data_IF_733523868571
#
_entry.id   IF_733523868571
#
_cell.length_a   1.000
_cell.length_b   1.000
_cell.length_c   1.000
_cell.angle_alpha   90.00
_cell.angle_beta   90.00
_cell.angle_gamma   90.00
#
_symmetry.space_group_name_H-M   'P 1'
#
loop_
_entity.id
_entity.type
_entity.pdbx_description
1 polymer ?
#
# COMPACT_ATOMS: atom_id res chain seq x y z
N UNK A 1 68.45 11.53 -5.76
CA UNK A 1 67.47 11.68 -5.46
C UNK A 1 66.42 10.21 -5.68
N UNK A 2 66.93 9.32 -5.29
CA UNK A 2 66.83 7.90 -5.57
C UNK A 2 65.03 7.73 -5.70
N UNK A 3 64.05 7.65 -6.57
CA UNK A 3 62.81 7.68 -6.16
C UNK A 3 62.29 6.23 -6.35
N UNK A 4 61.34 5.91 -4.53
CA UNK A 4 60.78 5.19 -3.55
C UNK A 4 59.86 4.52 -4.81
N UNK A 5 60.04 3.74 -5.44
CA UNK A 5 58.85 2.89 -7.01
C UNK A 5 57.92 2.06 -6.03
N UNK A 6 57.95 1.71 -4.85
CA UNK A 6 57.61 1.01 -3.89
C UNK A 6 56.54 1.76 -3.47
N UNK A 7 57.14 3.55 -3.22
CA UNK A 7 55.58 4.15 -2.53
C UNK A 7 55.01 4.79 -3.79
N UNK A 8 55.14 5.08 -4.96
CA UNK A 8 54.57 4.76 -5.94
C UNK A 8 53.38 4.38 -6.42
N UNK A 9 53.69 2.60 -6.26
CA UNK A 9 53.15 1.80 -6.31
C UNK A 9 51.91 1.64 -5.20
N UNK A 10 52.25 1.95 -4.16
CA UNK A 10 51.05 2.03 -2.80
C UNK A 10 50.45 2.94 -3.04
N UNK A 11 50.75 3.83 -3.11
CA UNK A 11 49.88 4.99 -3.51
C UNK A 11 48.70 4.65 -4.43
N UNK A 12 49.51 4.17 -5.90
CA UNK A 12 48.56 3.85 -6.76
C UNK A 12 47.51 3.01 -6.77
N UNK A 13 47.76 1.99 -5.93
CA UNK A 13 46.66 0.79 -5.22
C UNK A 13 45.55 1.48 -4.17
N UNK A 14 46.59 2.50 -3.25
CA UNK A 14 45.05 3.60 -2.54
C UNK A 14 44.43 4.29 -2.93
N UNK A 15 44.59 4.42 -4.09
CA UNK A 15 43.80 5.42 -5.04
C UNK A 15 42.87 4.27 -6.08
N UNK A 16 43.48 3.27 -6.31
CA UNK A 16 42.18 2.17 -7.18
C UNK A 16 41.48 1.99 -5.92
N UNK A 17 41.74 1.48 -4.85
CA UNK A 17 41.05 1.15 -3.78
C UNK A 17 39.99 2.17 -3.68
N UNK A 18 40.63 3.52 -3.25
CA UNK A 18 39.48 4.47 -3.07
C UNK A 18 38.44 4.81 -3.80
N UNK A 19 38.92 4.61 -5.49
CA UNK A 19 37.76 5.25 -6.66
C UNK A 19 36.80 3.71 -6.45
N UNK A 20 37.36 2.91 -6.37
CA UNK A 20 36.40 1.24 -6.12
C UNK A 20 35.48 1.77 -5.37
N UNK A 21 35.78 1.87 -3.55
CA UNK A 21 35.02 2.15 -3.10
C UNK A 21 33.72 3.41 -3.36
N UNK A 22 34.09 4.44 -3.79
CA UNK A 22 33.81 5.30 -4.57
C UNK A 22 31.94 4.76 -5.66
N UNK A 23 32.74 3.93 -5.97
CA UNK A 23 32.01 3.29 -7.59
C UNK A 23 31.00 2.19 -6.60
N UNK A 24 31.37 1.38 -6.06
CA UNK A 24 30.70 0.16 -4.84
C UNK A 24 29.41 1.16 -4.00
N UNK A 25 29.88 2.72 -3.68
CA UNK A 25 28.58 2.80 -2.63
C UNK A 25 28.20 3.83 -3.44
N UNK A 26 28.04 4.14 -4.77
CA UNK A 26 27.45 4.86 -5.77
C UNK A 26 26.40 3.92 -6.08
N UNK A 27 26.76 2.71 -6.41
CA UNK A 27 25.80 1.34 -6.85
C UNK A 27 25.01 1.16 -5.74
N UNK A 28 25.69 0.97 -4.25
CA UNK A 28 24.61 0.34 -3.21
C UNK A 28 23.66 1.64 -3.56
N UNK A 29 23.92 2.64 -3.09
CA UNK A 29 22.76 4.00 -3.39
C UNK A 29 21.70 3.71 -4.90
N UNK A 30 22.28 3.30 -5.93
CA UNK A 30 21.32 3.25 -7.13
C UNK A 30 20.21 1.89 -6.37
N UNK A 31 20.91 0.83 -6.03
CA UNK A 31 20.47 -0.03 -5.82
C UNK A 31 19.10 -0.25 -4.62
N UNK A 32 19.59 0.78 -3.29
CA UNK A 32 18.92 1.03 -2.23
C UNK A 32 17.28 1.66 -3.00
N UNK A 33 17.68 3.13 -3.62
CA UNK A 33 17.01 4.22 -4.06
C UNK A 33 15.69 3.32 -5.44
N UNK A 34 16.15 2.24 -6.47
CA UNK A 34 15.53 1.73 -7.10
C UNK A 34 14.36 0.85 -6.38
N UNK A 35 14.61 0.25 -5.39
CA UNK A 35 13.82 -0.38 -4.34
C UNK A 35 13.06 0.28 -4.19
N UNK A 36 12.95 1.59 -3.18
CA UNK A 36 12.31 1.78 -2.56
C UNK A 36 10.97 2.58 -3.75
N UNK A 37 11.50 3.38 -4.81
CA UNK A 37 11.02 3.88 -6.26
C UNK A 37 9.84 2.55 -6.36
N UNK A 38 10.56 1.32 -6.62
CA UNK A 38 9.79 -0.26 -7.09
C UNK A 38 8.39 -0.54 -5.86
N UNK A 39 9.03 -0.13 -4.97
CA UNK A 39 8.44 -0.64 -3.57
C UNK A 39 6.67 0.30 -3.62
N UNK A 40 7.02 1.55 -3.63
CA UNK A 40 6.27 2.89 -3.52
C UNK A 40 5.38 3.08 -4.85
N UNK A 41 5.87 2.78 -5.97
CA UNK A 41 4.82 2.27 -7.20
C UNK A 41 4.39 1.06 -7.30
N UNK A 42 4.75 0.27 -6.64
CA UNK A 42 3.48 -1.05 -5.97
C UNK A 42 2.50 -0.95 -5.06
N UNK A 43 3.04 -0.14 -4.04
CA UNK A 43 1.86 -0.07 -2.83
C UNK A 43 0.66 1.00 -3.80
N UNK A 44 1.25 2.46 -4.43
CA UNK A 44 0.29 3.56 -4.93
C UNK A 44 -0.54 2.55 -6.41
N UNK A 45 0.08 1.59 -7.04
CA UNK A 45 -0.96 0.62 -7.90
C UNK A 45 -2.09 -0.34 -7.45
N UNK A 46 -1.31 -0.58 -6.01
CA UNK A 46 -1.87 -1.39 -5.04
C UNK A 46 -3.46 -0.97 -4.58
N UNK A 47 -3.28 0.71 -4.16
CA UNK A 47 -3.96 1.22 -3.60
C UNK A 47 -4.71 1.67 -4.75
N UNK A 48 -4.39 2.59 -5.78
CA UNK A 48 -5.20 2.48 -6.72
C UNK A 48 -6.23 0.93 -7.20
N UNK A 49 -5.86 -0.29 -7.21
CA UNK A 49 -6.67 -0.84 -7.75
C UNK A 49 -7.97 -1.46 -6.27
N UNK A 50 -7.41 -1.21 -5.58
CA UNK A 50 -8.52 -1.84 -4.42
C UNK A 50 -9.60 -0.75 -4.07
N UNK A 51 -8.81 0.55 -4.32
CA UNK A 51 -10.01 1.96 -4.24
C UNK A 51 -11.21 1.93 -5.56
N UNK A 52 -10.27 1.33 -6.76
CA UNK A 52 -11.46 1.27 -7.56
C UNK A 52 -12.49 -0.07 -8.12
N UNK A 53 -11.93 -0.95 -7.42
CA UNK A 53 -12.75 -2.16 -7.29
C UNK A 53 -13.96 -1.82 -6.08
N UNK A 54 -13.27 -1.19 -5.14
CA UNK A 54 -14.46 -1.14 -3.96
C UNK A 54 -15.53 0.27 -4.44
N UNK A 55 -15.22 1.81 -5.07
CA UNK A 55 -15.84 1.94 -5.50
C UNK A 55 -16.87 1.24 -6.63
N UNK A 56 -16.90 0.53 -7.40
CA UNK A 56 -17.58 -0.22 -8.43
C UNK A 56 -18.39 -1.12 -7.84
N UNK A 57 -17.97 -1.95 -6.37
CA UNK A 57 -18.63 -2.47 -5.48
C UNK A 57 -20.02 -1.51 -4.87
N UNK A 58 -19.39 -0.58 -4.26
CA UNK A 58 -20.11 0.24 -3.78
C UNK A 58 -21.24 0.83 -4.64
N UNK A 59 -20.60 1.31 -5.84
CA UNK A 59 -22.04 1.80 -7.21
C UNK A 59 -22.87 0.68 -7.23
N UNK A 60 -23.08 -0.59 -7.09
CA UNK A 60 -23.58 -2.03 -7.18
C UNK A 60 -23.99 -2.26 -6.38
N UNK A 61 -24.27 -2.03 -4.65
CA UNK A 61 -24.62 -3.12 -3.51
C UNK A 61 -25.36 -1.79 -3.21
N UNK A 62 -26.47 -2.24 -2.36
CA UNK A 62 -27.43 -2.07 -1.56
C UNK A 62 -26.71 -1.08 -0.25
N UNK A 63 -26.59 -0.16 -0.28
CA UNK A 63 -26.11 0.73 0.49
C UNK A 63 -27.04 1.39 2.09
N UNK A 64 -28.71 1.33 1.32
CA UNK A 64 -29.29 1.87 1.89
C UNK A 64 -29.41 1.38 3.34
N UNK A 65 -29.02 0.39 4.15
CA UNK A 65 -28.88 0.19 5.48
C UNK A 65 -27.84 0.76 6.27
N UNK A 66 -27.07 1.52 5.36
CA UNK A 66 -25.94 2.75 6.20
C UNK A 66 -26.56 3.98 6.70
N UNK A 67 -25.99 4.52 8.15
CA UNK A 67 -26.64 6.26 7.92
C UNK A 67 -25.45 6.73 7.87
N UNK A 68 -25.69 8.08 8.23
CA UNK A 68 -24.51 9.33 7.80
C UNK A 68 -23.88 9.01 8.79
N UNK A 69 -22.62 8.96 9.17
CA UNK A 69 -21.57 9.05 9.62
C UNK A 69 -21.17 8.12 10.19
N UNK A 70 -21.97 6.72 9.62
CA UNK A 70 -21.51 5.41 9.75
C UNK A 70 -19.96 5.16 9.31
N UNK A 71 -19.11 4.52 9.87
CA UNK A 71 -17.90 3.96 9.67
C UNK A 71 -18.04 2.20 9.20
N UNK A 72 -17.56 2.23 8.06
CA UNK A 72 -17.92 1.06 7.07
C UNK A 72 -16.16 0.24 6.62
N UNK A 73 -16.54 -1.05 6.59
CA UNK A 73 -14.97 -2.27 5.87
C UNK A 73 -15.77 -2.63 4.70
N UNK A 74 -15.09 -2.70 3.63
CA UNK A 74 -14.93 -3.58 2.60
C UNK A 74 -14.21 -4.43 2.97
N UNK A 75 -14.39 -5.89 2.28
CA UNK A 75 -13.27 -6.91 1.67
C UNK A 75 -13.91 -7.97 1.24
N UNK A 76 -12.63 -8.71 0.63
CA UNK A 76 -13.34 -9.88 -0.62
C UNK A 76 -12.78 -10.90 0.69
N UNK A 77 -14.01 -11.53 0.63
CA UNK A 77 -13.31 -13.33 1.68
C UNK A 77 -12.51 -14.31 0.32
N UNK A 78 -11.35 -14.76 0.80
CA UNK A 78 -10.30 -15.36 -0.22
C UNK A 78 -11.08 -16.65 -0.64
N UNK A 79 -11.43 -17.24 0.13
CA UNK A 79 -12.10 -18.63 -0.30
C UNK A 79 -13.44 -18.82 -0.78
N UNK A 80 -14.60 -18.09 -0.53
CA UNK A 80 -16.18 -17.74 -0.99
C UNK A 80 -15.99 -16.73 -2.21
N UNK A 81 -14.96 -16.06 -2.32
CA UNK A 81 -15.01 -14.88 -3.42
C UNK A 81 -16.14 -13.86 -3.06
N UNK A 82 -16.72 -13.73 -2.13
CA UNK A 82 -17.88 -13.14 -1.75
C UNK A 82 -17.10 -11.91 -1.03
N UNK A 83 -17.40 -10.52 -1.47
CA UNK A 83 -17.83 -9.18 -0.88
C UNK A 83 -18.19 -8.90 0.35
N UNK A 84 -18.03 -8.46 1.29
CA UNK A 84 -18.69 -8.20 2.63
C UNK A 84 -18.41 -6.36 2.49
N UNK A 85 -20.03 -5.81 2.63
CA UNK A 85 -19.41 -4.52 3.44
C UNK A 85 -20.10 -4.60 4.43
N UNK A 86 -19.38 -4.35 5.92
CA UNK A 86 -19.45 -4.08 7.22
C UNK A 86 -19.65 -3.14 7.99
N UNK A 87 -20.25 -3.16 9.47
CA UNK A 87 -20.21 -2.02 9.71
C UNK A 87 -20.16 -1.97 11.48
N UNK A 88 -19.42 -1.27 12.42
CA UNK A 88 -19.64 -1.55 13.94
C UNK A 88 -18.52 -1.93 14.43
N UNK A 89 -18.08 -1.61 15.29
CA UNK A 89 -16.85 -1.52 16.20
C UNK A 89 -16.60 -3.39 15.85
N UNK A 90 -17.84 -4.11 16.49
CA UNK A 90 -16.98 -5.56 16.22
C UNK A 90 -16.25 -5.95 14.76
N UNK A 91 -16.12 -4.92 14.11
CA UNK A 91 -15.99 -5.65 12.31
C UNK A 91 -14.75 -4.67 12.20
N UNK A 92 -14.31 -3.14 13.25
CA UNK A 92 -12.90 -2.95 12.95
C UNK A 92 -11.78 -3.97 11.88
N UNK A 93 -11.85 -5.05 12.66
CA UNK A 93 -10.42 -5.57 12.04
C UNK A 93 -10.32 -6.37 11.08
N UNK A 94 -11.85 -6.08 10.04
CA UNK A 94 -12.15 -6.26 8.85
C UNK A 94 -11.45 -5.29 7.93
N UNK A 95 -10.81 -4.32 8.19
CA UNK A 95 -10.57 -3.42 7.77
C UNK A 95 -8.95 -3.41 6.77
N UNK A 96 -8.51 -4.73 7.58
CA UNK A 96 -7.43 -5.35 6.84
C UNK A 96 -7.31 -5.77 5.60
N UNK A 97 -7.07 -5.73 4.45
CA UNK A 97 -6.69 -5.97 3.37
C UNK A 97 -5.40 -6.20 2.74
N UNK A 98 -5.31 -7.68 1.88
CA UNK A 98 -4.37 -7.57 1.13
C UNK A 98 -4.07 -6.58 -0.47
N UNK A 99 -2.98 -7.05 -1.34
CA UNK A 99 -2.80 -6.55 -2.39
C UNK A 99 -3.98 -6.29 -3.40
N UNK A 100 -4.91 -7.03 -3.01
CA UNK A 100 -5.88 -7.89 -3.81
C UNK A 100 -7.29 -7.27 -3.19
N UNK A 101 -7.73 -6.65 -2.42
CA UNK A 101 -7.99 -6.19 -1.52
C UNK A 101 -9.13 -7.80 -0.74
N UNK A 102 -8.17 -8.63 -0.31
CA UNK A 102 -8.29 -10.15 0.27
C UNK A 102 -8.31 -9.61 1.59
N UNK A 103 -9.56 -10.48 2.66
CA UNK A 103 -9.58 -10.30 4.09
C UNK A 103 -8.42 -10.22 4.61
N UNK A 104 -7.30 -9.61 5.43
CA UNK A 104 -5.96 -10.12 6.22
C UNK A 104 -6.96 -10.96 7.61
N UNK A 105 -6.81 -12.15 7.96
CA UNK A 105 -7.14 -12.49 9.18
C UNK A 105 -6.34 -12.42 10.19
N UNK A 106 -5.06 -12.75 10.09
CA UNK A 106 -3.84 -12.51 10.88
C UNK A 106 -2.85 -11.21 10.52
N UNK A 107 -2.75 -10.27 10.90
CA UNK A 107 -1.83 -9.52 10.24
C UNK A 107 -0.16 -9.51 10.90
N UNK A 108 -0.15 -10.16 11.83
CA UNK A 108 1.21 -10.23 12.52
C UNK A 108 2.02 -11.78 11.56
N UNK A 109 0.86 -12.61 11.73
CA UNK A 109 1.22 -13.62 10.31
C UNK A 109 1.23 -13.37 8.99
N UNK A 110 0.75 -12.70 8.77
CA UNK A 110 0.62 -12.13 7.20
C UNK A 110 1.75 -12.03 6.59
N UNK A 111 2.02 -12.66 5.43
CA UNK A 111 3.26 -12.32 4.89
C UNK A 111 2.97 -11.70 3.39
N UNK A 112 3.30 -10.13 3.36
CA UNK A 112 2.54 -9.16 2.48
C UNK A 112 2.69 -8.22 2.26
N UNK A 113 2.30 -7.05 1.61
CA UNK A 113 1.50 -5.82 1.99
C UNK A 113 0.35 -5.80 2.60
N UNK A 114 0.44 -4.70 3.75
CA UNK A 114 -1.52 -4.86 4.37
C UNK A 114 -1.63 -3.51 4.16
N UNK A 115 -2.91 -3.28 3.53
CA UNK A 115 -3.46 -1.78 3.43
C UNK A 115 -4.71 -2.00 4.31
N UNK A 116 -4.91 -0.89 4.87
CA UNK A 116 -6.39 -0.57 5.93
C UNK A 116 -7.15 0.20 4.42
N UNK A 117 -8.57 -0.53 4.67
CA UNK A 117 -9.67 0.05 3.92
C UNK A 117 -11.14 0.29 4.77
N UNK A 118 -11.25 1.57 4.57
CA UNK A 118 -12.05 2.24 6.09
C UNK A 118 -13.30 3.09 4.89
N UNK A 119 -14.49 2.79 4.90
CA UNK A 119 -15.33 4.01 4.07
C UNK A 119 -16.06 4.74 5.49
N UNK A 120 -16.19 5.77 4.81
CA UNK A 120 -17.61 6.48 5.63
C UNK A 120 -18.55 6.99 5.16
N UNK A 121 -20.00 7.18 5.38
CA UNK A 121 -20.84 7.86 4.50
C UNK A 121 -21.20 9.39 5.28
N UNK A 122 -21.05 10.34 3.94
CA UNK A 122 -20.94 11.38 4.28
C UNK A 122 -22.22 12.52 4.19
N UNK A 123 -22.94 11.52 3.25
CA UNK A 123 -24.04 12.37 2.94
C UNK A 123 -25.19 11.19 2.41
N UNK A 124 -26.19 11.61 2.62
CA UNK A 124 -27.76 10.52 1.99
C UNK A 124 -28.64 11.77 1.70
N UNK A 125 -28.97 11.11 -0.08
CA UNK A 125 -30.02 12.42 -0.02
C UNK A 125 -31.19 11.69 -0.77
N UNK A 126 -32.48 11.47 -0.58
CA UNK A 126 -33.47 10.61 -1.21
C UNK A 126 -34.13 11.99 -2.41
N UNK A 127 -33.86 11.85 -3.40
CA UNK A 127 -34.49 12.45 -4.69
C UNK A 127 -35.26 11.36 -5.45
N UNK A 128 -36.57 12.07 -5.62
CA UNK A 128 -37.48 10.94 -6.10
C UNK A 128 -37.76 9.32 -5.54
N UNK A 129 -37.40 9.27 -4.85
CA UNK A 129 -37.59 7.90 -4.32
C UNK A 129 -36.12 6.97 -4.77
N UNK A 130 -35.28 7.59 -4.82
CA UNK A 130 -34.01 6.99 -5.01
C UNK A 130 -32.90 7.56 -3.82
N UNK A 131 -32.29 6.78 -3.10
CA UNK A 131 -31.44 6.99 -2.47
C UNK A 131 -29.96 7.12 -3.02
N UNK A 132 -29.66 8.42 -3.33
CA UNK A 132 -28.23 8.74 -3.33
C UNK A 132 -27.15 8.95 -1.75
N UNK A 133 -26.64 8.07 -1.90
CA UNK A 133 -25.22 7.32 -0.64
C UNK A 133 -23.95 8.25 -1.23
N UNK A 134 -23.73 9.16 -0.62
CA UNK A 134 -22.46 10.00 -0.69
C UNK A 134 -21.19 9.34 0.38
N UNK A 135 -19.94 8.90 0.15
CA UNK A 135 -19.03 8.34 0.83
C UNK A 135 -17.86 8.61 0.64
N UNK A 136 -17.11 8.80 1.39
CA UNK A 136 -15.74 9.01 1.33
C UNK A 136 -15.01 7.17 1.89
N UNK A 137 -14.07 7.09 0.32
CA UNK A 137 -13.36 5.79 0.98
C UNK A 137 -11.73 6.14 0.83
N UNK A 138 -11.21 5.70 1.87
CA UNK A 138 -9.76 5.47 2.49
C UNK A 138 -9.33 4.61 2.63
N UNK A 139 -8.12 4.28 1.79
CA UNK A 139 -6.88 2.95 1.89
C UNK A 139 -5.54 3.76 1.83
N UNK A 140 -5.27 2.90 2.78
CA UNK A 140 -4.14 3.34 3.32
C UNK A 140 -2.88 2.12 3.61
N UNK A 141 -1.45 2.14 3.16
CA UNK A 141 -0.41 1.34 3.52
C UNK A 141 -0.49 0.59 5.16
N UNK A 142 -0.50 0.10 6.17
CA UNK A 142 -0.54 -0.35 7.02
C UNK A 142 0.86 -0.59 7.71
#
# INVERSE_FOLDING_TARGET
>A
MIKNKNGESLVGILMGMFILGLVLLGIANIILNSRELSYQALADSSIYFIKNNSINVLNSSDLSNLNIGEEFYINKDKNTQTINILTGSTNEPNMYVDRHGYKVDDINTFSGFIYTQTGKVTSINNNLGFEHIKYDLTIKEY
#
